data_IF_574879178946
#
_entry.id   IF_574879178946
#
_cell.length_a   1.000
_cell.length_b   1.000
_cell.length_c   1.000
_cell.angle_alpha   90.00
_cell.angle_beta   90.00
_cell.angle_gamma   90.00
#
_symmetry.space_group_name_H-M   'P 1'
#
loop_
_entity.id
_entity.type
_entity.pdbx_description
1 polymer ?
#
# COMPACT_ATOMS: atom_id res chain seq x y z
N UNK A 1 -2.84 -21.86 6.65
CA UNK A 1 -2.03 -20.84 7.30
C UNK A 1 -2.84 -19.05 6.70
N UNK A 2 -2.88 -18.79 7.58
CA UNK A 2 -3.55 -17.28 7.41
C UNK A 2 -2.64 -16.32 7.12
N UNK A 3 -2.95 -15.46 5.78
CA UNK A 3 -2.08 -14.36 5.42
C UNK A 3 -2.75 -13.17 6.15
N UNK A 4 -2.16 -12.38 6.72
CA UNK A 4 -2.58 -11.01 6.91
C UNK A 4 -1.73 -10.00 6.38
N UNK A 5 -2.35 -8.66 5.90
CA UNK A 5 -2.40 -7.70 5.75
C UNK A 5 -2.00 -6.53 7.15
N UNK A 6 -1.33 -6.11 7.59
CA UNK A 6 -1.31 -5.11 8.25
C UNK A 6 -0.57 -3.50 8.29
N UNK A 7 -1.04 -2.53 8.99
CA UNK A 7 -0.71 -1.51 9.07
C UNK A 7 0.10 -1.07 10.33
N UNK A 8 1.60 -0.51 10.34
CA UNK A 8 2.20 -0.93 11.31
C UNK A 8 2.88 0.88 10.88
N UNK A 9 2.85 1.31 12.56
CA UNK A 9 3.69 2.71 12.73
C UNK A 9 4.92 2.81 13.28
N UNK A 10 5.66 3.04 12.36
CA UNK A 10 7.08 3.15 12.42
C UNK A 10 7.64 3.80 13.62
N UNK A 11 6.76 5.33 13.96
CA UNK A 11 6.87 6.13 15.12
C UNK A 11 6.14 5.33 16.48
N UNK A 12 5.32 4.67 16.24
CA UNK A 12 4.30 3.92 17.55
C UNK A 12 5.17 2.81 17.62
N UNK A 13 5.92 2.29 16.82
CA UNK A 13 5.68 1.27 17.15
C UNK A 13 4.93 -0.10 16.83
N UNK A 14 3.87 0.02 16.64
CA UNK A 14 2.21 -0.60 17.10
C UNK A 14 1.90 -1.08 15.67
N UNK A 15 1.14 -2.08 15.31
CA UNK A 15 0.25 -2.42 14.40
C UNK A 15 -1.06 -1.44 14.59
N UNK A 16 -1.23 -0.88 14.01
CA UNK A 16 -2.99 0.41 14.22
C UNK A 16 -3.99 -0.47 13.31
N UNK A 17 -3.81 -1.46 12.36
CA UNK A 17 -4.97 -2.05 12.26
C UNK A 17 -4.59 -3.07 11.09
N UNK A 18 -5.34 -4.34 11.25
CA UNK A 18 -4.75 -5.36 10.50
C UNK A 18 -6.07 -6.36 9.44
N UNK A 19 -5.51 -6.90 8.71
CA UNK A 19 -7.15 -7.48 7.42
C UNK A 19 -6.09 -8.91 7.13
N UNK A 20 -6.98 -10.03 7.54
CA UNK A 20 -7.04 -11.50 6.98
C UNK A 20 -7.18 -11.32 5.94
N UNK A 21 -6.52 -12.31 5.31
CA UNK A 21 -6.41 -12.02 3.24
C UNK A 21 -6.67 -13.93 3.02
N UNK A 22 -7.32 -13.95 2.42
CA UNK A 22 -7.30 -15.49 1.81
C UNK A 22 -5.90 -15.95 1.02
N UNK A 23 -5.72 -16.79 0.46
CA UNK A 23 -4.74 -17.32 -0.36
C UNK A 23 -4.84 -16.90 -1.67
N UNK A 24 -5.90 -16.47 -2.05
CA UNK A 24 -6.23 -15.97 -3.73
C UNK A 24 -6.52 -14.91 -3.62
N UNK A 25 -7.29 -14.23 -2.30
CA UNK A 25 -7.51 -12.80 -2.31
C UNK A 25 -6.58 -11.46 -2.53
N UNK A 26 -5.72 -11.09 -3.20
CA UNK A 26 -4.59 -10.88 -3.09
C UNK A 26 -4.64 -9.23 -1.83
N UNK A 27 -3.80 -9.34 -1.56
CA UNK A 27 -3.89 -8.02 -0.36
C UNK A 27 -4.07 -6.73 -0.99
N UNK A 28 -3.97 -6.42 -2.48
CA UNK A 28 -4.43 -5.64 -3.16
C UNK A 28 -5.70 -4.70 -3.10
N UNK A 29 -6.64 -5.92 -2.51
CA UNK A 29 -7.79 -6.06 -2.13
C UNK A 29 -8.12 -5.44 -0.07
N UNK A 30 -7.21 -5.83 0.82
CA UNK A 30 -7.19 -5.34 2.31
C UNK A 30 -6.41 -4.39 2.24
N UNK A 31 -5.67 -3.29 1.50
CA UNK A 31 -5.05 -2.33 1.46
C UNK A 31 -6.23 -1.30 1.34
N UNK A 32 -6.66 -0.67 0.51
CA UNK A 32 -7.80 0.27 0.61
C UNK A 32 -9.11 -0.08 1.58
N UNK A 33 -9.11 -1.02 2.57
CA UNK A 33 -9.74 -1.48 3.56
C UNK A 33 -8.70 -0.75 5.11
N UNK A 34 -8.00 -0.84 5.08
CA UNK A 34 -7.56 -0.59 5.96
C UNK A 34 -6.85 1.14 5.98
N UNK A 35 -6.83 1.25 4.58
CA UNK A 35 -6.57 3.11 4.54
C UNK A 35 -7.85 4.04 4.53
N UNK A 36 -9.08 3.52 4.47
CA UNK A 36 -10.62 3.69 5.24
C UNK A 36 -10.34 3.73 6.67
N UNK A 37 -10.18 3.08 6.96
CA UNK A 37 -10.38 2.86 8.47
C UNK A 37 -9.21 3.71 9.30
N UNK A 38 -7.79 4.25 8.64
CA UNK A 38 -6.72 4.74 9.21
C UNK A 38 -6.72 6.45 8.79
N UNK A 39 -6.78 7.44 10.03
CA UNK A 39 -6.29 8.90 9.90
C UNK A 39 -4.45 8.59 9.25
N UNK A 40 -4.33 8.83 8.30
CA UNK A 40 -3.01 8.87 7.37
C UNK A 40 -2.67 9.95 7.07
N UNK A 41 -3.67 10.96 7.17
CA UNK A 41 -3.01 12.12 6.51
C UNK A 41 -1.34 12.82 6.94
N UNK A 42 -0.66 13.38 6.29
CA UNK A 42 0.81 13.82 6.33
C UNK A 42 1.74 12.60 6.74
N UNK A 43 1.05 11.55 6.58
CA UNK A 43 1.86 10.35 6.86
C UNK A 43 2.51 9.45 5.54
N UNK A 44 4.09 9.15 5.49
CA UNK A 44 4.15 8.46 3.96
C UNK A 44 4.18 7.10 4.24
N UNK A 45 3.09 6.43 3.33
CA UNK A 45 3.20 5.31 3.44
C UNK A 45 4.01 4.44 2.68
N UNK A 46 4.76 3.54 3.13
CA UNK A 46 5.59 2.41 2.39
C UNK A 46 4.44 0.68 2.00
N UNK A 47 5.07 0.22 0.99
CA UNK A 47 3.98 -0.99 1.01
C UNK A 47 4.99 -1.74 0.08
N UNK A 48 4.87 -2.84 -0.70
CA UNK A 48 5.79 -3.94 -1.37
C UNK A 48 5.08 -3.89 -2.98
N UNK A 49 5.73 -4.76 -3.37
CA UNK A 49 5.16 -4.11 -4.98
C UNK A 49 3.89 -4.49 -5.47
N UNK A 50 3.17 -5.19 -4.28
CA UNK A 50 2.34 -5.51 -4.94
C UNK A 50 0.72 -4.65 -4.70
N UNK A 51 1.42 -3.46 -3.86
CA UNK A 51 0.55 -2.53 -3.51
C UNK A 51 0.66 -1.29 -4.33
N UNK A 52 1.96 -1.45 -5.21
CA UNK A 52 1.67 -0.63 -6.38
C UNK A 52 0.56 -0.83 -7.18
N UNK A 53 -0.81 -0.13 -6.81
CA UNK A 53 -1.77 -0.17 -7.70
C UNK A 53 -2.25 1.64 -8.03
N UNK A 54 -3.14 1.52 -9.14
CA UNK A 54 -3.31 3.16 -9.22
C UNK A 54 -4.38 3.23 -8.25
N UNK A 55 -5.40 3.06 -8.12
CA UNK A 55 -6.13 2.74 -7.39
C UNK A 55 -5.81 3.13 -5.43
N UNK A 56 -5.09 2.57 -5.00
CA UNK A 56 -4.27 2.68 -4.33
C UNK A 56 -3.15 3.60 -4.04
N UNK A 57 -2.88 4.04 -4.73
CA UNK A 57 -1.54 5.20 -4.38
C UNK A 57 -2.81 6.79 -4.85
N UNK A 58 -3.78 6.45 -5.53
CA UNK A 58 -4.45 7.80 -5.42
C UNK A 58 -5.91 7.58 -4.11
N UNK A 59 -5.85 6.69 -3.61
CA UNK A 59 -6.45 6.58 -2.30
C UNK A 59 -5.72 7.18 -1.35
N UNK A 60 -4.30 7.10 -1.38
CA UNK A 60 -3.12 7.89 -0.34
C UNK A 60 -3.54 8.97 -0.50
N UNK A 61 -3.28 9.24 -1.87
CA UNK A 61 -3.48 10.99 -2.25
C UNK A 61 -4.46 11.74 -2.00
N UNK A 62 -5.56 10.83 -2.31
CA UNK A 62 -6.95 11.94 -2.00
C UNK A 62 -7.13 11.60 -0.17
N UNK A 63 -6.40 10.89 0.69
CA UNK A 63 -5.94 11.43 1.77
C UNK A 63 -5.49 11.91 2.40
N UNK A 64 -4.94 12.83 1.42
CA UNK A 64 -3.63 13.78 1.66
C UNK A 64 -2.47 13.20 1.72
N UNK A 65 -1.91 12.11 2.29
CA UNK A 65 -0.77 10.86 2.77
C UNK A 65 0.13 10.75 1.25
N UNK A 66 1.45 10.50 1.44
CA UNK A 66 2.37 10.56 0.52
C UNK A 66 2.64 9.02 0.34
N UNK A 67 3.12 8.45 -0.47
CA UNK A 67 3.36 6.70 -1.10
C UNK A 67 5.04 6.79 -1.53
N UNK A 68 5.87 5.67 -1.13
CA UNK A 68 6.60 5.13 -1.41
C UNK A 68 6.69 3.87 -1.47
N UNK A 69 6.46 3.44 -3.01
CA UNK A 69 5.84 1.57 -3.36
C UNK A 69 6.62 1.47 -3.91
N UNK A 70 7.27 0.27 -4.29
CA UNK A 70 8.27 -0.64 -5.17
C UNK A 70 7.55 -0.76 -6.49
N UNK A 71 8.18 -0.62 -7.50
CA UNK A 71 7.30 -1.07 -9.05
C UNK A 71 7.82 -2.41 -9.20
N UNK A 72 7.02 -3.28 -9.81
CA UNK A 72 7.66 -4.51 -10.37
C UNK A 72 7.98 -4.21 -11.73
N UNK A 73 8.94 -5.15 -12.18
CA UNK A 73 9.18 -5.39 -13.72
C UNK A 73 7.94 -5.86 -14.35
N UNK A 74 6.86 -6.23 -13.57
CA UNK A 74 5.30 -6.85 -14.76
C UNK A 74 4.72 -5.30 -15.21
N UNK A 75 4.94 -4.27 -14.92
CA UNK A 75 4.47 -3.07 -15.02
C UNK A 75 5.69 -2.10 -16.06
N UNK A 76 5.81 -2.35 -17.57
CA UNK A 76 6.96 -1.98 -17.99
C UNK A 76 6.93 -0.63 -18.66
N UNK A 77 5.76 -0.14 -18.95
CA UNK A 77 5.74 1.32 -19.02
C UNK A 77 5.76 1.96 -17.83
N UNK A 78 5.94 1.74 -16.65
CA UNK A 78 5.97 2.38 -15.40
C UNK A 78 7.54 2.17 -14.88
N UNK A 79 7.95 1.02 -15.16
CA UNK A 79 9.43 0.65 -15.44
C UNK A 79 10.18 1.88 -16.18
N UNK A 80 9.49 1.98 -17.24
CA UNK A 80 10.61 3.09 -18.34
C UNK A 80 10.09 4.65 -18.12
N UNK A 81 9.22 4.67 -17.21
CA UNK A 81 9.27 6.12 -16.89
C UNK A 81 10.17 6.33 -15.72
N UNK A 82 10.13 5.89 -15.23
CA UNK A 82 11.15 5.49 -13.62
C UNK A 82 12.59 5.67 -14.47
N UNK A 83 12.96 4.90 -15.27
CA UNK A 83 14.41 4.85 -15.53
C UNK A 83 14.74 5.99 -16.60
N UNK A 84 14.08 6.94 -17.03
CA UNK A 84 14.16 8.07 -17.95
C UNK A 84 13.92 9.14 -17.05
N UNK A 85 13.59 9.36 -15.66
CA UNK A 85 13.32 10.40 -14.73
C UNK A 85 14.86 10.46 -14.28
#
# INVERSE_FOLDING_TARGET
>A
MVHIVSAYSTQLSLILSFTPVDKKSNGITAIPEILDILVIEGCLITSDAMGCQKDICKKIVDKKADYLICAKNNQPTLCDNIERD
#
